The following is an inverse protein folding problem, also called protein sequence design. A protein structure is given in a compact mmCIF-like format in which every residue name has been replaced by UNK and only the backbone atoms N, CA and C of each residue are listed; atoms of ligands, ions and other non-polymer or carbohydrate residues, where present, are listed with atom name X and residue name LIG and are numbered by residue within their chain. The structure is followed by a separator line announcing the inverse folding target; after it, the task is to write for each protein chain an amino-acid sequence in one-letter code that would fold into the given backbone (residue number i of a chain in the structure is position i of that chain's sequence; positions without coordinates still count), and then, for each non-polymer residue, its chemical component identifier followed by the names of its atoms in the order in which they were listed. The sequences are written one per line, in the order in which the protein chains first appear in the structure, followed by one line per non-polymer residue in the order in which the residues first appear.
data_IF_758648977276
#
_entry.id   IF_758648977276
#
_cell.length_a   1.000
_cell.length_b   1.000
_cell.length_c   1.000
_cell.angle_alpha   90.00
_cell.angle_beta   90.00
_cell.angle_gamma   90.00
#
_symmetry.space_group_name_H-M   'P 1'
#
loop_
_entity.id
_entity.type
_entity.pdbx_description
1 polymer ?
#
# COMPACT_ATOMS: atom_id res chain seq x y z
N UNK A 1 25.46 4.07 -8.39
CA UNK A 1 24.21 4.46 -8.61
C UNK A 1 23.39 3.64 -7.05
N UNK A 2 22.73 4.14 -6.67
CA UNK A 2 21.42 3.17 -6.15
C UNK A 2 20.87 1.78 -7.19
N UNK A 3 21.48 0.50 -6.25
CA UNK A 3 21.07 -0.54 -7.26
C UNK A 3 19.19 -0.62 -7.81
N UNK A 4 18.50 0.46 -6.90
CA UNK A 4 17.12 -0.03 -6.93
C UNK A 4 16.68 1.14 -8.11
N UNK A 5 17.75 2.28 -8.60
CA UNK A 5 17.33 2.62 -9.58
C UNK A 5 18.42 2.63 -11.02
N UNK A 6 19.19 1.64 -10.68
CA UNK A 6 19.70 0.55 -11.87
C UNK A 6 19.05 -0.30 -12.53
N UNK A 7 18.10 -0.76 -11.75
CA UNK A 7 16.87 -2.43 -11.93
C UNK A 7 15.91 -1.42 -12.55
N UNK A 8 15.26 -0.01 -12.11
CA UNK A 8 14.50 0.75 -12.82
C UNK A 8 15.01 0.82 -14.70
N UNK A 9 16.66 1.84 -14.46
CA UNK A 9 16.69 1.70 -15.31
C UNK A 9 16.78 1.00 -17.27
N UNK A 10 17.13 -0.43 -16.67
CA UNK A 10 17.26 -1.33 -17.31
C UNK A 10 15.45 -1.48 -18.38
N UNK A 11 14.43 -0.80 -17.73
CA UNK A 11 13.53 -1.05 -18.30
C UNK A 11 13.27 0.23 -18.89
N UNK A 12 14.03 1.33 -19.01
CA UNK A 12 14.14 2.42 -19.95
C UNK A 12 14.76 2.42 -21.20
N UNK A 13 15.33 1.53 -21.03
CA UNK A 13 15.37 1.33 -22.85
C UNK A 13 14.74 1.46 -23.90
N UNK A 14 13.82 1.15 -24.22
CA UNK A 14 12.61 1.62 -25.28
C UNK A 14 11.40 2.49 -24.31
N UNK A 15 11.15 2.72 -23.40
CA UNK A 15 9.98 3.63 -22.25
C UNK A 15 10.64 4.79 -21.53
N UNK A 16 10.18 6.10 -21.64
CA UNK A 16 10.13 7.61 -21.35
C UNK A 16 10.41 7.05 -20.07
N UNK A 17 8.93 6.64 -19.36
CA UNK A 17 8.48 6.60 -17.88
C UNK A 17 7.89 5.08 -17.07
N UNK A 18 8.37 5.07 -16.08
CA UNK A 18 8.03 4.11 -15.29
C UNK A 18 6.90 4.16 -13.91
N UNK A 19 5.98 3.67 -14.28
CA UNK A 19 5.04 3.87 -12.85
C UNK A 19 5.39 2.58 -12.10
N UNK A 20 5.72 3.04 -10.95
CA UNK A 20 6.10 1.70 -9.37
C UNK A 20 4.67 1.41 -8.71
N UNK A 21 4.23 0.69 -8.71
CA UNK A 21 2.46 0.73 -7.42
C UNK A 21 3.00 -0.57 -6.67
N UNK A 22 2.56 -0.60 -5.58
CA UNK A 22 2.75 -1.07 -4.44
C UNK A 22 1.13 -1.14 -3.17
N UNK A 23 1.14 -1.82 -2.14
CA UNK A 23 0.10 -1.53 -1.17
C UNK A 23 0.73 -1.83 0.05
N UNK A 24 -0.38 -1.42 1.37
CA UNK A 24 -0.01 -1.53 2.44
C UNK A 24 -1.13 -1.74 3.12
N UNK A 25 -1.25 -2.79 3.62
CA UNK A 25 -2.71 -2.93 5.21
C UNK A 25 -3.25 -4.32 4.58
N UNK A 26 -2.51 -5.32 3.46
CA UNK A 26 -3.58 -6.89 3.02
C UNK A 26 -3.52 -7.64 4.41
N UNK A 27 -2.79 -7.54 4.91
CA UNK A 27 -2.89 -8.61 6.24
C UNK A 27 -3.60 -7.93 7.99
N UNK A 28 -3.88 -6.76 7.06
CA UNK A 28 -4.41 -6.27 8.41
C UNK A 28 -6.15 -6.69 8.65
N UNK A 29 -6.63 -6.80 10.01
CA UNK A 29 -7.77 -7.05 10.65
C UNK A 29 -9.02 -6.01 10.52
N UNK A 30 -8.21 -4.06 10.39
CA UNK A 30 -8.97 -3.18 10.08
C UNK A 30 -8.34 -2.60 9.25
N UNK A 31 -9.11 -1.27 9.02
CA UNK A 31 -9.00 -0.49 7.93
C UNK A 31 -8.81 -0.57 6.51
N UNK A 32 -8.63 0.09 5.94
CA UNK A 32 -8.51 -0.26 4.13
C UNK A 32 -7.11 -0.66 3.35
N UNK A 33 -7.35 -1.27 2.81
CA UNK A 33 -5.83 -1.76 1.90
C UNK A 33 -5.46 -0.11 1.19
N UNK A 34 -4.60 0.24 0.89
CA UNK A 34 -3.88 1.94 0.56
C UNK A 34 -2.86 1.01 -0.27
N UNK A 35 -3.22 2.01 -1.57
CA UNK A 35 -2.28 1.42 -2.54
C UNK A 35 -1.94 2.82 -3.21
N UNK A 36 -0.60 2.45 -3.37
CA UNK A 36 -0.18 3.91 -4.40
C UNK A 36 0.98 3.46 -5.43
N UNK A 37 0.79 4.43 -6.76
CA UNK A 37 1.28 4.39 -7.36
C UNK A 37 1.94 5.71 -7.70
N UNK A 38 3.30 5.51 -8.37
CA UNK A 38 4.49 6.66 -8.43
C UNK A 38 5.32 6.59 -9.65
N UNK A 39 5.66 8.24 -10.63
CA UNK A 39 6.22 8.40 -11.27
C UNK A 39 7.63 9.02 -10.80
N UNK A 40 8.96 8.09 -10.54
CA UNK A 40 9.92 9.15 -10.55
C UNK A 40 10.59 9.87 -11.42
N UNK A 41 11.26 10.83 -11.55
CA UNK A 41 12.27 11.75 -11.94
C UNK A 41 13.73 10.40 -11.91
N UNK A 42 13.94 9.57 -12.62
CA UNK A 42 14.91 8.50 -12.47
C UNK A 42 16.39 9.24 -12.76
N UNK A 43 16.25 10.59 -13.65
CA UNK A 43 17.39 11.10 -13.30
C UNK A 43 17.52 12.09 -12.38
N UNK A 44 17.21 12.38 -11.58
CA UNK A 44 17.60 13.24 -10.10
C UNK A 44 16.85 11.67 -9.20
N UNK A 45 17.70 11.11 -8.76
CA UNK A 45 17.51 9.97 -7.57
C UNK A 45 17.27 11.08 -6.45
N UNK A 46 16.32 10.05 -5.74
CA UNK A 46 16.14 10.51 -3.93
C UNK A 46 16.65 9.89 -3.16
N UNK A 47 17.86 10.33 -2.98
CA UNK A 47 18.72 9.42 -1.95
C UNK A 47 17.90 9.28 -0.46
N UNK A 48 18.55 7.70 -0.11
CA UNK A 48 17.80 7.04 0.74
C UNK A 48 16.67 5.68 0.85
N UNK A 49 16.17 6.10 -0.56
CA UNK A 49 14.88 5.34 -0.71
C UNK A 49 15.71 3.90 -1.01
N UNK A 50 14.88 2.99 0.05
CA UNK A 50 14.17 1.32 0.24
C UNK A 50 13.55 1.10 0.31
N UNK A 51 13.35 -0.58 0.38
CA UNK A 51 12.50 -1.06 1.14
C UNK A 51 11.52 -0.58 2.38
N UNK A 52 10.58 0.02 2.83
CA UNK A 52 9.72 0.39 3.68
C UNK A 52 10.29 0.24 4.68
N UNK A 53 10.37 -1.51 4.73
CA UNK A 53 10.00 -2.39 6.21
C UNK A 53 11.62 -2.29 6.87
N UNK A 54 12.83 -1.90 5.98
CA UNK A 54 14.32 -1.84 6.26
C UNK A 54 14.54 -0.56 6.90
N UNK A 55 13.55 0.79 6.64
CA UNK A 55 13.45 2.14 7.09
C UNK A 55 13.04 2.13 8.29
N UNK A 56 13.39 3.22 9.27
CA UNK A 56 12.65 3.68 10.62
C UNK A 56 11.67 4.47 10.01
N UNK A 57 10.63 4.41 10.94
CA UNK A 57 9.62 5.61 10.88
C UNK A 57 9.49 7.09 10.57
N UNK A 58 11.12 7.78 11.30
CA UNK A 58 10.91 8.90 10.99
C UNK A 58 11.58 8.93 10.01
N UNK A 59 12.40 8.04 8.92
CA UNK A 59 12.84 7.72 7.90
C UNK A 59 12.23 7.72 6.87
N UNK A 60 10.99 6.90 6.84
CA UNK A 60 10.27 6.61 5.96
C UNK A 60 8.93 8.15 5.80
N UNK A 61 8.72 8.85 6.70
CA UNK A 61 8.32 10.11 6.86
C UNK A 61 8.88 11.08 5.61
N UNK A 62 10.06 11.30 6.22
CA UNK A 62 11.17 11.95 5.45
C UNK A 62 10.96 12.00 3.96
N UNK A 63 11.59 10.65 3.51
CA UNK A 63 11.15 10.39 2.28
C UNK A 63 9.95 9.79 1.81
N UNK A 64 8.83 10.08 2.47
CA UNK A 64 7.16 10.39 1.96
C UNK A 64 6.90 12.05 1.29
N UNK A 65 7.79 12.82 2.10
CA UNK A 65 7.64 14.33 2.07
C UNK A 65 8.45 14.24 0.44
N UNK A 66 9.70 13.67 1.00
CA UNK A 66 10.78 14.18 -0.73
C UNK A 66 10.12 13.70 -1.58
N UNK A 67 9.41 12.61 -1.59
CA UNK A 67 8.60 11.77 -3.04
C UNK A 67 7.69 12.80 -3.42
N UNK A 68 6.45 12.81 -2.31
CA UNK A 68 5.96 13.92 -2.76
C UNK A 68 5.97 14.89 -3.38
N UNK A 69 6.98 15.73 -3.06
CA UNK A 69 7.83 17.13 -3.59
C UNK A 69 8.82 16.66 -4.75
N UNK A 70 9.23 15.95 -5.36
CA UNK A 70 10.01 15.40 -6.22
C UNK A 70 9.70 14.31 -7.30
N UNK A 71 8.37 13.85 -7.03
CA UNK A 71 8.10 12.55 -7.91
C UNK A 71 7.36 13.35 -9.31
N UNK A 72 7.35 13.40 -10.57
CA UNK A 72 6.67 13.60 -11.65
C UNK A 72 4.97 13.94 -11.84
N UNK A 73 4.85 12.96 -10.86
CA UNK A 73 3.47 12.05 -10.32
C UNK A 73 3.22 10.87 -9.47
N UNK A 74 2.74 10.91 -8.63
CA UNK A 74 1.61 10.07 -7.98
C UNK A 74 0.55 10.15 -7.30
N UNK A 75 -0.09 9.05 -7.12
CA UNK A 75 -1.75 8.87 -6.85
C UNK A 75 -1.90 7.83 -5.76
N UNK A 76 -2.45 8.16 -4.11
CA UNK A 76 -2.79 7.05 -3.18
C UNK A 76 -4.57 6.70 -3.66
N UNK A 77 -5.04 5.63 -3.34
CA UNK A 77 -6.10 5.32 -3.22
C UNK A 77 -6.01 4.20 -2.02
N UNK A 78 -7.57 4.64 -1.48
CA UNK A 78 -8.32 3.79 -0.54
C UNK A 78 -9.14 2.47 -1.17
N UNK A 79 -8.82 1.34 -0.69
CA UNK A 79 -10.02 0.82 -1.07
C UNK A 79 -10.85 0.26 0.54
N UNK A 80 -11.84 0.43 0.41
CA UNK A 80 -12.67 0.36 1.87
C UNK A 80 -12.83 -1.37 2.41
N UNK A 81 -13.29 -1.08 3.97
CA UNK A 81 -13.61 -2.52 4.21
C UNK A 81 -14.68 -3.22 3.43
N UNK A 82 -15.48 -2.66 3.28
CA UNK A 82 -16.87 -3.45 2.82
C UNK A 82 -16.31 -3.60 1.33
N UNK A 83 -15.69 -3.06 0.64
CA UNK A 83 -15.30 -4.12 -0.82
C UNK A 83 -14.50 -5.40 -0.78
N UNK A 84 -13.32 -5.02 0.60
CA UNK A 84 -12.59 -5.90 0.74
C UNK A 84 -13.51 -7.18 1.31
N UNK A 85 -14.36 -7.05 2.16
CA UNK A 85 -15.56 -8.37 2.91
C UNK A 85 -16.43 -8.54 1.60
N UNK A 86 -16.70 -7.83 0.64
CA UNK A 86 -17.77 -8.17 -0.33
C UNK A 86 -16.76 -9.22 -1.42
N UNK A 87 -15.25 -8.76 -1.97
CA UNK A 87 -15.10 -9.03 -3.06
C UNK A 87 -13.45 -9.68 -3.11
N UNK A 88 -12.81 -10.32 -1.69
CA UNK A 88 -11.82 -10.37 -0.81
C UNK A 88 -11.16 -9.53 -1.00
N UNK A 89 -9.59 -9.82 -0.61
CA UNK A 89 -8.20 -8.44 -0.40
C UNK A 89 -7.57 -8.79 -1.57
N UNK A 90 -7.86 -9.64 -2.38
CA UNK A 90 -6.92 -9.77 -3.95
C UNK A 90 -7.55 -9.21 -4.90
N UNK A 91 -8.80 -8.76 -5.03
CA UNK A 91 -9.72 -7.88 -5.30
C UNK A 91 -9.64 -6.85 -5.02
N UNK A 92 -9.94 -6.40 -4.23
CA UNK A 92 -9.37 -5.25 -3.55
C UNK A 92 -8.21 -4.68 -3.85
N UNK A 93 -7.20 -5.26 -4.03
CA UNK A 93 -5.42 -4.99 -3.98
C UNK A 93 -5.66 -4.41 -5.68
N UNK A 94 -6.06 -5.52 -6.77
CA UNK A 94 -6.35 -5.26 -8.22
C UNK A 94 -7.25 -4.20 -8.42
N UNK A 95 -8.02 -3.86 -8.20
CA UNK A 95 -8.40 -2.75 -8.08
C UNK A 95 -8.11 -1.25 -7.86
N UNK A 96 -7.84 -1.19 -6.65
CA UNK A 96 -6.89 -0.79 -5.99
C UNK A 96 -5.66 0.22 -6.97
N UNK A 97 -4.76 -1.28 -7.22
CA UNK A 97 -3.85 -0.57 -8.27
C UNK A 97 -4.13 -0.55 -9.50
N UNK A 98 -5.63 -1.02 -10.25
CA UNK A 98 -6.18 -0.12 -11.82
C UNK A 98 -6.31 1.16 -11.28
N UNK A 99 -7.02 1.43 -10.13
CA UNK A 99 -7.28 2.76 -10.47
C UNK A 99 -6.30 3.90 -9.97
N UNK A 100 -5.54 3.19 -9.14
CA UNK A 100 -4.58 4.22 -8.84
C UNK A 100 -3.36 4.59 -9.83
N UNK A 101 -3.30 3.86 -10.96
CA UNK A 101 -2.46 3.94 -12.00
C UNK A 101 -3.02 4.96 -13.12
N UNK A 102 -4.33 4.39 -13.38
CA UNK A 102 -5.22 4.98 -14.04
C UNK A 102 -6.00 6.46 -14.45
N UNK A 103 -5.36 6.99 -12.63
CA UNK A 103 -5.52 8.27 -12.03
C UNK A 103 -4.37 8.97 -12.87
N UNK A 104 -3.36 8.33 -12.88
CA UNK A 104 -1.91 9.39 -12.67
C UNK A 104 -2.47 9.90 -14.52
N UNK A 105 -2.15 11.36 -14.96
CA UNK A 105 -2.75 11.73 -15.78
C UNK A 105 -1.45 12.01 -16.81
N UNK A 106 0.11 12.12 -16.03
CA UNK A 106 1.13 11.68 -16.68
C UNK A 106 1.07 10.64 -17.43
N UNK A 107 1.51 10.82 -18.94
CA UNK A 107 2.15 9.51 -19.66
C UNK A 107 3.53 9.02 -19.04
N UNK A 108 3.20 7.63 -19.29
CA UNK A 108 4.12 6.40 -18.83
C UNK A 108 3.83 5.44 -19.57
N UNK A 109 5.37 4.53 -19.63
CA UNK A 109 5.12 3.57 -21.21
C UNK A 109 5.02 2.11 -20.45
N UNK A 110 5.39 1.85 -19.01
CA UNK A 110 5.32 0.46 -18.44
C UNK A 110 5.31 0.59 -16.91
N UNK A 111 4.29 0.02 -16.42
CA UNK A 111 3.48 -0.20 -15.01
C UNK A 111 4.65 -1.65 -14.32
N UNK A 112 5.02 -0.83 -13.02
CA UNK A 112 5.89 -2.02 -12.28
C UNK A 112 5.41 -2.44 -11.23
N UNK A 113 4.72 -3.14 -11.05
CA UNK A 113 3.99 -3.85 -9.85
C UNK A 113 4.60 -4.86 -8.66
N UNK A 114 4.17 -4.65 -7.50
CA UNK A 114 5.22 -5.29 -6.37
C UNK A 114 4.26 -6.76 -6.87
N UNK A 115 4.45 -7.83 -6.18
CA UNK A 115 4.11 -8.72 -5.71
C UNK A 115 4.14 -10.05 -7.04
N UNK A 116 2.95 -10.16 -7.30
CA UNK A 116 2.77 -11.52 -8.49
C UNK A 116 1.45 -11.92 -9.32
N UNK A 117 0.83 -10.67 -8.67
CA UNK A 117 -0.51 -10.54 -9.60
C UNK A 117 -0.34 -9.01 -10.68
N UNK A 118 -1.25 -8.92 -11.98
CA UNK A 118 -1.54 -7.42 -12.79
C UNK A 118 -2.86 -8.04 -12.75
N UNK A 119 -3.44 -6.52 -12.41
CA UNK A 119 -4.83 -6.37 -12.65
C UNK A 119 -5.51 -6.25 -14.47
N UNK A 120 -6.37 -7.05 -14.74
CA UNK A 120 -6.65 -6.71 -15.81
C UNK A 120 -7.13 -5.24 -16.19
N UNK A 121 -6.99 -4.79 -17.69
CA UNK A 121 -7.74 -3.67 -18.06
C UNK A 121 -6.61 -2.29 -18.01
N UNK A 122 -5.00 -2.64 -17.58
CA UNK A 122 -4.08 -1.45 -17.37
C UNK A 122 -4.05 -1.26 -19.62
N UNK A 123 -4.10 0.20 -19.00
CA UNK A 123 -3.91 0.39 -20.50
C UNK A 123 -2.39 0.55 -20.93
N UNK A 124 -1.20 0.03 -20.62
CA UNK A 124 -0.36 0.10 -20.40
C UNK A 124 0.50 -1.32 -20.64
N UNK A 125 1.69 -1.94 -20.78
CA UNK A 125 2.16 -3.01 -20.66
C UNK A 125 2.40 -2.66 -19.27
N UNK A 126 3.42 -4.04 -18.60
CA UNK A 126 2.53 -4.19 -17.17
C UNK A 126 3.34 -5.77 -16.73
N UNK A 127 4.51 -5.21 -15.89
CA UNK A 127 4.97 -6.38 -14.87
C UNK A 127 4.85 -6.41 -13.57
N UNK A 128 4.59 -8.03 -13.14
CA UNK A 128 4.94 -7.88 -11.57
C UNK A 128 6.04 -7.92 -11.37
N UNK A 129 6.39 -7.98 -10.25
CA UNK A 129 8.15 -8.18 -9.43
C UNK A 129 7.84 -8.66 -8.00
N UNK A 130 8.05 -9.71 -7.99
CA UNK A 130 8.09 -10.30 -6.63
C UNK A 130 9.16 -9.51 -5.70
N UNK A 131 8.50 -8.97 -4.45
CA UNK A 131 9.76 -8.16 -3.87
C UNK A 131 10.19 -7.25 -4.53
N UNK A 132 9.64 -6.34 -5.39
CA UNK A 132 9.84 -5.37 -6.03
C UNK A 132 9.86 -4.02 -5.45
N UNK A 133 9.81 -3.62 -4.13
CA UNK A 133 9.92 -2.82 -3.02
C UNK A 133 11.41 -2.81 -2.74
N UNK A 134 12.33 -4.23 -2.43
CA UNK A 134 13.55 -4.30 -2.42
C UNK A 134 14.43 -3.92 -4.00
N UNK A 135 13.95 -4.14 -5.20
CA UNK A 135 14.54 -4.20 -6.31
C UNK A 135 14.38 -2.64 -7.47
N UNK A 136 13.29 -2.52 -7.00
CA UNK A 136 12.69 -1.32 -7.90
C UNK A 136 12.73 -0.05 -7.48
N UNK A 137 13.56 1.12 -7.31
CA UNK A 137 13.15 2.29 -6.76
C UNK A 137 11.93 2.86 -7.15
N UNK A 138 11.24 2.93 -8.33
CA UNK A 138 9.57 3.05 -8.08
C UNK A 138 8.72 2.63 -7.38
N UNK A 139 8.90 1.27 -7.03
CA UNK A 139 7.89 0.15 -6.41
C UNK A 139 8.33 0.39 -4.56
N UNK A 140 9.71 1.00 -4.53
CA UNK A 140 9.65 0.81 -3.06
C UNK A 140 9.36 2.54 -2.78
N UNK A 141 9.68 3.34 -4.16
CA UNK A 141 8.48 4.84 -3.73
C UNK A 141 7.30 4.64 -3.38
N UNK A 142 6.72 3.81 -3.96
CA UNK A 142 5.19 3.51 -3.63
C UNK A 142 4.85 2.61 -2.91
N UNK A 143 5.77 2.23 -2.28
CA UNK A 143 5.67 1.09 -0.83
C UNK A 143 5.69 2.66 0.44
N UNK A 144 6.82 3.25 -0.03
CA UNK A 144 6.90 4.16 1.33
C UNK A 144 5.39 5.46 1.10
N UNK A 145 4.64 5.70 -0.12
CA UNK A 145 4.03 6.55 -0.17
C UNK A 145 2.70 5.93 0.65
N UNK A 146 2.27 4.41 -0.17
CA UNK A 146 1.13 3.00 1.17
C UNK A 146 1.40 3.38 2.24
N UNK A 147 2.59 2.98 2.84
CA UNK A 147 3.07 2.69 4.22
C UNK A 147 2.77 4.19 5.49
N UNK A 148 3.15 4.95 4.49
CA UNK A 148 2.87 6.16 5.60
C UNK A 148 1.81 6.81 5.97
N UNK A 149 1.13 6.88 4.07
CA UNK A 149 -0.22 7.49 4.46
C UNK A 149 -1.26 6.37 5.44
N UNK A 150 -1.00 4.58 4.90
CA UNK A 150 -1.81 3.99 5.67
C UNK A 150 -1.79 3.78 7.13
N UNK A 151 0.00 4.47 7.79
CA UNK A 151 -0.50 4.88 8.82
C UNK A 151 -0.91 6.04 9.53
N UNK A 152 -0.82 7.01 8.83
CA UNK A 152 -1.27 8.14 9.25
C UNK A 152 -2.99 7.94 9.28
N UNK A 153 -3.35 7.55 8.31
CA UNK A 153 -4.90 7.15 8.69
C UNK A 153 -5.22 6.20 9.66
N UNK A 154 -4.68 5.27 9.80
CA UNK A 154 -5.08 4.21 10.99
C UNK A 154 -4.49 5.16 12.45
N UNK A 155 -4.01 5.84 12.70
CA UNK A 155 -3.43 6.78 13.32
C UNK A 155 -4.86 8.03 13.73
N UNK A 156 -4.96 8.35 12.84
CA UNK A 156 -6.50 9.11 12.52
C UNK A 156 -7.86 8.61 13.56
N UNK A 157 -7.75 7.18 13.05
CA UNK A 157 -8.88 6.12 13.15
C UNK A 157 -9.08 5.84 14.45
N UNK A 158 -7.69 5.79 15.27
CA UNK A 158 -7.94 5.67 17.00
C UNK A 158 -8.46 6.95 17.30
N UNK A 159 -8.88 7.66 17.34
CA UNK A 159 -9.76 9.15 17.59
C UNK A 159 -11.29 8.48 17.65
N UNK A 160 -11.54 7.94 16.86
CA UNK A 160 -12.94 7.70 16.44
C UNK A 160 -13.08 5.76 17.13
N UNK A 161 -12.32 5.01 17.50
CA UNK A 161 -11.96 4.20 18.12
C UNK A 161 -11.05 3.78 19.30
N UNK A 162 -11.14 4.24 20.29
CA UNK A 162 -9.94 4.90 21.06
C UNK A 162 -9.84 3.46 21.70
N UNK A 163 -10.58 2.54 21.99
CA UNK A 163 -10.65 1.53 22.54
C UNK A 163 -9.95 0.22 22.09
N UNK A 164 -9.07 0.20 20.71
CA UNK A 164 -8.62 -0.60 19.88
C UNK A 164 -7.01 -0.19 20.16
N UNK A 165 -6.44 1.09 19.95
CA UNK A 165 -5.32 1.00 19.77
C UNK A 165 -4.93 1.06 18.23
N UNK A 166 -5.52 1.46 17.77
CA UNK A 166 -4.98 1.48 15.91
C UNK A 166 -3.96 2.19 15.61
N UNK A 167 -3.67 3.21 16.33
CA UNK A 167 -2.54 3.99 16.71
C UNK A 167 -1.37 3.37 16.85
N UNK A 168 -1.24 2.36 17.06
CA UNK A 168 0.02 1.88 18.05
C UNK A 168 0.49 0.52 16.66
N UNK A 169 -0.74 -0.21 16.95
CA UNK A 169 -0.69 -1.52 15.56
C UNK A 169 -1.25 -1.28 14.23
N UNK A 170 -1.68 0.00 13.74
CA UNK A 170 -2.33 0.18 12.69
C UNK A 170 -3.34 -0.95 12.04
N UNK A 171 -4.03 -1.60 12.75
CA UNK A 171 -5.23 -2.46 12.40
C UNK A 171 -4.80 -4.20 12.34
N UNK A 172 -3.67 -4.01 12.26
CA UNK A 172 -2.71 -6.01 12.53
C UNK A 172 -2.91 -6.23 13.59
N UNK A 173 -2.89 -7.65 13.34
CA UNK A 173 -3.21 -8.86 14.93
C UNK A 173 -2.47 -9.13 15.67
N UNK A 174 -1.87 -7.88 16.17
CA UNK A 174 -1.02 -7.76 18.07
C UNK A 174 -1.81 -8.39 18.87
N UNK A 175 -1.14 -8.74 19.67
CA UNK A 175 -1.81 -9.49 20.69
C UNK A 175 -2.68 -8.33 21.74
N UNK A 176 -2.30 -6.98 21.18
CA UNK A 176 -3.17 -5.66 22.03
C UNK A 176 -4.26 -5.85 21.10
N UNK A 177 -4.39 -5.71 19.84
CA UNK A 177 -5.64 -5.93 18.89
C UNK A 177 -6.62 -6.96 19.39
N UNK A 178 -5.79 -8.11 19.39
CA UNK A 178 -6.66 -9.58 19.90
C UNK A 178 -7.29 -9.08 21.37
N UNK A 179 -6.90 -8.97 22.20
CA UNK A 179 -7.23 -8.54 23.44
C UNK A 179 -8.39 -7.83 23.24
N UNK A 180 -8.31 -6.60 22.55
CA UNK A 180 -9.38 -5.56 22.28
C UNK A 180 -10.34 -5.91 21.27
N UNK A 181 -10.17 -6.91 20.74
CA UNK A 181 -11.46 -7.46 19.81
C UNK A 181 -12.45 -8.64 20.86
N UNK A 182 -11.58 -9.30 21.61
CA UNK A 182 -12.41 -10.27 22.67
C UNK A 182 -12.79 -9.54 23.46
N UNK A 183 -12.53 -8.56 23.79
CA UNK A 183 -13.77 -7.54 25.24
C UNK A 183 -14.42 -6.30 24.50
N UNK A 184 -14.04 -6.17 23.40
CA UNK A 184 -15.25 -5.01 22.57
C UNK A 184 -15.72 -5.35 21.75
N UNK A 185 -15.53 -6.64 20.88
CA UNK A 185 -16.33 -7.00 19.59
C UNK A 185 -15.64 -6.34 18.56
N UNK A 186 -15.87 -6.54 17.20
CA UNK A 186 -15.70 -5.72 16.09
C UNK A 186 -16.26 -4.53 15.60
N UNK A 187 -15.34 -3.52 15.58
CA UNK A 187 -16.16 -2.38 15.10
C UNK A 187 -16.25 -2.68 13.46
N UNK A 188 -16.93 -1.15 12.91
CA UNK A 188 -17.62 -1.11 11.87
C UNK A 188 -16.23 -0.83 10.42
N UNK A 189 -15.43 -0.70 10.87
CA UNK A 189 -13.78 -0.97 10.35
C UNK A 189 -13.04 -2.17 10.54
N UNK A 190 -13.44 -2.84 10.89
CA UNK A 190 -12.58 -4.38 11.32
C UNK A 190 -13.72 -4.90 9.48
N UNK A 191 -12.32 -5.85 9.46
CA UNK A 191 -12.74 -6.85 8.28
C UNK A 191 -13.23 -8.28 8.14
N UNK A 192 -14.78 -8.03 8.24
CA UNK A 192 -15.76 -9.13 8.98
C UNK A 192 -15.34 -10.78 7.98
N UNK A 193 -14.58 -10.98 6.87
CA UNK A 193 -14.24 -12.09 6.15
C UNK A 193 -13.03 -12.45 7.08
N UNK A 194 -12.20 -11.53 7.56
CA UNK A 194 -10.79 -12.43 8.10
C UNK A 194 -10.82 -12.81 9.56
N UNK A 195 -10.14 -14.10 9.53
CA UNK A 195 -10.03 -14.49 11.05
C UNK A 195 -8.89 -13.40 11.72
N UNK A 196 -9.62 -13.32 13.02
CA UNK A 196 -10.84 -14.27 13.94
C UNK A 196 -11.52 -13.08 13.94
N UNK A 197 -11.85 -12.14 13.46
CA UNK A 197 -12.91 -11.43 13.08
C UNK A 197 -14.37 -11.84 12.59
N UNK A 198 -14.19 -13.14 11.58
CA UNK A 198 -15.28 -13.90 11.20
C UNK A 198 -15.46 -14.56 12.01
N UNK A 199 -14.68 -15.83 12.95
CA UNK A 199 -14.79 -16.28 14.15
C UNK A 199 -15.93 -16.01 15.29
N UNK A 200 -15.53 -14.31 15.57
CA UNK A 200 -16.34 -13.61 16.50
C UNK A 200 -17.48 -13.14 16.25
N UNK A 201 -17.83 -12.92 15.35
CA UNK A 201 -18.90 -12.66 14.49
C UNK A 201 -20.11 -13.72 14.04
N UNK A 202 -19.82 -15.11 13.63
CA UNK A 202 -20.64 -16.31 13.70
C UNK A 202 -20.64 -16.60 15.62
N UNK A 203 -20.08 -16.45 16.33
CA UNK A 203 -20.12 -16.69 17.95
C UNK A 203 -21.41 -16.00 18.67
N UNK A 204 -21.65 -14.18 17.75
CA UNK A 204 -22.70 -13.97 18.33
C UNK A 204 -24.05 -14.22 17.81
N UNK A 205 -24.19 -14.69 16.69
CA UNK A 205 -25.77 -14.84 16.30
C UNK A 205 -26.18 -16.28 16.69
N UNK A 206 -25.20 -17.41 17.43
CA UNK A 206 -25.87 -18.61 17.93
C UNK A 206 -26.38 -18.10 19.59
#
# INVERSE_FOLDING_TARGET
MNPLYEFDSVFLKNSERIIGVDEAGRGSLAGPVVIAAVILDLKNPIEGINDSKKLTATKREKLFEQIIQSAIAYKIVEVDVNYIDKYNILQATLKGILESASAISQPFDLCLIDGNKVPAGLFCPSKSIIHGDALSASIAAASILAKVYRDKLMSNLDEFYPLYGFAKHKGYGTAQHLTALKLYGPCSIHRKTFSPVSEMMESQIK
#
